data_IF_400381099638
#
_entry.id   IF_400381099638
#
_cell.length_a   1.000
_cell.length_b   1.000
_cell.length_c   1.000
_cell.angle_alpha   90.00
_cell.angle_beta   90.00
_cell.angle_gamma   90.00
#
_symmetry.space_group_name_H-M   'P 1'
#
loop_
_entity.id
_entity.type
_entity.pdbx_description
1 polymer ?
#
# COMPACT_ATOMS: atom_id res chain seq x y z
N UNK A 1 4.36 -10.67 -83.97
CA UNK A 1 3.41 -10.51 -82.49
C UNK A 1 3.34 -11.34 -81.66
N UNK A 2 3.36 -10.94 -80.81
CA UNK A 2 2.62 -11.57 -79.17
C UNK A 2 4.37 -12.51 -78.67
N UNK A 3 4.70 -11.65 -77.37
CA UNK A 3 4.91 -12.27 -76.32
C UNK A 3 3.69 -12.63 -75.22
N UNK A 4 3.94 -13.42 -74.34
CA UNK A 4 3.90 -13.19 -73.11
C UNK A 4 5.37 -14.03 -72.56
N UNK A 5 5.95 -13.57 -71.52
CA UNK A 5 5.85 -13.76 -70.25
C UNK A 5 5.71 -14.59 -69.23
N UNK A 6 6.75 -14.75 -67.68
CA UNK A 6 7.22 -15.18 -66.91
C UNK A 6 7.68 -16.01 -66.27
N UNK A 7 8.65 -16.49 -65.68
CA UNK A 7 8.33 -16.09 -64.36
C UNK A 7 10.29 -15.58 -63.08
N UNK A 8 10.00 -14.62 -62.82
CA UNK A 8 11.06 -14.44 -61.86
C UNK A 8 11.16 -15.93 -60.74
N UNK A 9 12.43 -15.53 -60.09
CA UNK A 9 12.99 -16.16 -58.90
C UNK A 9 14.76 -15.08 -59.19
N UNK A 10 14.90 -14.08 -58.64
CA UNK A 10 16.08 -14.12 -58.18
C UNK A 10 16.35 -13.56 -56.31
N UNK A 11 17.12 -14.29 -55.87
CA UNK A 11 17.66 -14.72 -54.61
C UNK A 11 18.55 -12.96 -54.48
N UNK A 12 17.90 -12.84 -53.16
CA UNK A 12 18.37 -11.73 -52.42
C UNK A 12 19.03 -11.55 -51.33
N UNK A 13 20.33 -12.31 -51.00
CA UNK A 13 20.92 -12.08 -49.85
C UNK A 13 21.20 -10.94 -49.52
N UNK A 14 20.51 -9.96 -48.45
CA UNK A 14 21.34 -8.55 -48.26
C UNK A 14 20.82 -8.88 -46.35
N UNK A 15 21.53 -9.46 -45.23
CA UNK A 15 22.84 -9.07 -45.25
C UNK A 15 22.68 -7.64 -44.04
N UNK A 16 22.46 -8.16 -42.81
CA UNK A 16 22.28 -7.24 -41.64
C UNK A 16 22.09 -5.70 -41.75
N UNK A 17 21.26 -5.66 -41.22
CA UNK A 17 21.48 -4.17 -40.11
C UNK A 17 20.75 -4.14 -39.14
N UNK A 18 21.00 -3.88 -38.01
CA UNK A 18 20.57 -3.07 -37.13
C UNK A 18 19.80 -3.76 -36.10
N UNK A 19 20.19 -4.93 -35.34
CA UNK A 19 20.00 -4.84 -33.73
C UNK A 19 20.11 -3.78 -33.08
N UNK A 20 19.42 -3.42 -33.07
CA UNK A 20 19.34 -2.04 -32.19
C UNK A 20 18.61 -2.65 -31.00
N UNK A 21 19.24 -3.11 -30.30
CA UNK A 21 19.04 -3.30 -28.62
C UNK A 21 18.43 -1.96 -28.00
N UNK A 22 17.21 -1.75 -28.03
CA UNK A 22 16.92 -0.29 -27.08
C UNK A 22 17.35 -0.81 -25.75
N UNK A 23 18.86 -0.64 -25.30
CA UNK A 23 19.04 -0.40 -23.42
C UNK A 23 17.42 0.41 -23.18
N UNK A 24 16.78 -0.44 -22.73
CA UNK A 24 15.68 0.18 -21.60
C UNK A 24 16.36 1.02 -21.11
N UNK A 25 16.62 2.13 -20.88
CA UNK A 25 16.86 2.76 -19.67
C UNK A 25 16.12 2.04 -18.38
N UNK A 26 17.27 1.88 -17.41
CA UNK A 26 16.35 1.33 -15.98
C UNK A 26 15.27 2.82 -15.84
N UNK A 27 14.08 2.61 -15.71
CA UNK A 27 13.34 3.59 -15.84
C UNK A 27 13.68 4.28 -13.99
N UNK A 28 13.57 5.88 -14.54
CA UNK A 28 14.09 6.78 -13.59
C UNK A 28 12.80 6.10 -12.21
N UNK A 29 14.01 5.83 -10.90
CA UNK A 29 13.30 5.22 -10.05
C UNK A 29 11.96 6.49 -9.49
N UNK A 30 10.75 5.67 -9.76
CA UNK A 30 9.86 6.74 -9.13
C UNK A 30 10.07 7.39 -7.98
N UNK A 31 9.86 8.92 -7.80
CA UNK A 31 10.24 9.63 -6.98
C UNK A 31 9.24 9.09 -5.67
N UNK A 32 9.86 9.00 -4.76
CA UNK A 32 8.26 8.44 -3.61
C UNK A 32 7.40 9.70 -3.27
N UNK A 33 6.08 9.06 -3.96
CA UNK A 33 5.14 10.22 -3.18
C UNK A 33 5.21 11.15 -1.86
N UNK A 34 4.93 12.04 -2.30
CA UNK A 34 5.49 12.70 -1.20
C UNK A 34 3.89 12.41 -0.20
N UNK A 35 4.29 11.52 1.20
CA UNK A 35 3.84 10.79 1.96
C UNK A 35 3.66 12.04 2.96
N UNK A 36 2.36 12.70 3.69
CA UNK A 36 2.11 13.20 5.05
C UNK A 36 1.79 12.00 5.69
N UNK A 37 1.26 11.55 5.71
CA UNK A 37 0.05 10.70 6.58
C UNK A 37 -0.46 9.26 6.57
N UNK A 38 0.35 8.29 7.56
CA UNK A 38 -0.27 7.11 7.26
C UNK A 38 -1.20 6.85 8.35
N UNK A 39 -2.62 5.95 7.92
CA UNK A 39 -3.21 5.88 8.93
C UNK A 39 -4.16 4.49 8.97
N UNK A 40 -3.78 3.91 10.05
CA UNK A 40 -4.59 1.99 10.42
C UNK A 40 -5.39 2.46 11.49
N UNK A 41 -6.58 2.53 10.25
CA UNK A 41 -7.93 1.69 11.27
C UNK A 41 -8.01 0.82 11.11
N UNK A 42 -8.60 0.29 12.67
CA UNK A 42 -9.45 -1.25 12.58
C UNK A 42 -10.40 -1.00 13.69
N UNK A 43 -11.26 -2.09 13.19
CA UNK A 43 -12.72 -2.08 14.22
C UNK A 43 -13.49 -4.08 13.87
N UNK A 44 -14.18 -4.31 14.88
CA UNK A 44 -15.21 -5.33 14.36
C UNK A 44 -16.46 -5.34 15.39
N UNK A 45 -17.75 -5.88 14.88
CA UNK A 45 -18.90 -5.95 15.49
C UNK A 45 -18.56 -6.96 17.10
N UNK A 46 -17.42 -7.62 17.68
CA UNK A 46 -17.71 -8.10 18.54
C UNK A 46 -16.44 -7.60 19.35
N UNK A 47 -15.45 -6.66 18.80
CA UNK A 47 -14.15 -6.14 19.82
C UNK A 47 -14.49 -5.20 20.83
N UNK A 48 -14.00 -5.15 21.99
CA UNK A 48 -14.21 -4.42 23.17
C UNK A 48 -14.04 -3.30 22.79
N UNK A 49 -13.25 -2.54 21.83
CA UNK A 49 -12.77 -1.59 21.11
C UNK A 49 -12.57 -1.16 19.68
N UNK A 50 -12.37 -0.10 18.87
CA UNK A 50 -12.01 0.26 17.87
C UNK A 50 -10.37 0.70 18.07
N UNK A 51 -9.83 0.84 16.91
CA UNK A 51 -8.28 1.40 17.07
C UNK A 51 -8.18 2.52 15.89
N UNK A 52 -7.28 3.41 16.19
CA UNK A 52 -6.96 4.12 14.99
C UNK A 52 -5.46 4.67 15.50
N UNK A 53 -4.44 4.12 14.26
CA UNK A 53 -3.03 4.88 14.75
C UNK A 53 -2.87 5.58 13.58
N UNK A 54 -2.75 6.92 13.69
CA UNK A 54 -1.73 8.17 12.96
C UNK A 54 -0.65 8.16 12.99
N UNK A 55 -0.02 8.08 11.78
CA UNK A 55 1.84 8.32 11.68
C UNK A 55 1.82 9.77 10.76
N UNK A 56 2.56 10.62 11.12
CA UNK A 56 2.54 11.88 10.54
C UNK A 56 4.52 12.82 9.64
N UNK A 57 4.39 13.25 9.14
CA UNK A 57 5.63 12.79 8.53
C UNK A 57 7.01 14.04 9.34
N UNK A 58 5.99 14.63 10.75
CA UNK A 58 7.01 15.34 11.20
C UNK A 58 7.08 14.29 12.25
N UNK A 59 6.69 12.93 12.26
CA UNK A 59 7.55 12.70 13.45
C UNK A 59 6.32 12.11 14.44
N UNK A 60 5.29 12.95 14.40
CA UNK A 60 3.73 12.94 15.21
C UNK A 60 3.29 11.28 15.33
N UNK A 61 3.08 10.76 16.09
CA UNK A 61 2.41 9.19 16.86
C UNK A 61 0.85 9.57 17.03
N UNK A 62 -0.27 9.39 16.74
CA UNK A 62 -1.14 9.15 17.28
C UNK A 62 -1.76 7.61 17.33
N UNK A 63 -2.47 7.21 18.45
CA UNK A 63 -3.18 6.00 18.86
C UNK A 63 -4.68 6.75 19.66
N UNK A 64 -5.39 6.35 18.84
CA UNK A 64 -6.99 6.34 19.42
C UNK A 64 -7.76 5.15 19.59
N UNK A 65 -8.20 5.16 21.01
CA UNK A 65 -8.87 3.34 20.95
C UNK A 65 -10.18 3.88 21.35
N UNK A 66 -11.27 3.72 20.28
CA UNK A 66 -12.55 3.93 20.18
C UNK A 66 -13.14 3.11 21.75
N UNK A 67 -13.83 3.51 22.31
CA UNK A 67 -14.36 2.55 23.23
C UNK A 67 -15.93 2.20 22.87
N UNK A 68 -16.84 0.93 23.47
CA UNK A 68 -18.03 0.57 22.75
C UNK A 68 -18.69 0.47 24.39
N UNK A 69 -19.94 1.36 24.32
CA UNK A 69 -21.03 1.07 25.56
C UNK A 69 -21.27 -0.01 26.34
N UNK A 70 -21.44 -1.10 25.48
CA UNK A 70 -22.05 -3.11 25.02
C UNK A 70 -21.05 -3.42 25.64
N UNK A 71 -19.38 -2.82 25.68
CA UNK A 71 -18.10 -3.78 26.31
C UNK A 71 -18.15 -2.67 27.64
N UNK A 72 -18.79 -1.97 28.17
CA UNK A 72 -18.36 -0.30 29.01
C UNK A 72 -17.02 -0.09 29.45
N UNK A 73 -16.50 -0.06 27.65
CA UNK A 73 -15.22 0.44 27.75
C UNK A 73 -15.24 2.31 27.33
N UNK A 74 -14.22 3.01 27.70
CA UNK A 74 -14.15 4.25 27.22
C UNK A 74 -13.18 4.88 26.24
N UNK A 75 -13.55 5.60 25.75
CA UNK A 75 -12.48 6.06 24.38
C UNK A 75 -10.92 6.67 25.30
N UNK A 76 -9.95 6.34 24.29
CA UNK A 76 -8.63 6.52 25.10
C UNK A 76 -7.55 7.22 23.92
N UNK A 77 -6.71 8.21 24.45
CA UNK A 77 -5.94 9.08 22.95
C UNK A 77 -3.80 8.60 23.81
N UNK A 78 -3.15 8.22 22.72
CA UNK A 78 -2.12 7.87 23.39
C UNK A 78 -1.10 8.81 22.08
N UNK A 79 -0.22 9.39 22.76
CA UNK A 79 0.84 10.29 21.96
C UNK A 79 2.14 9.48 22.05
N UNK A 80 2.73 9.65 20.83
CA UNK A 80 4.19 9.76 20.93
C UNK A 80 4.95 10.41 19.96
N UNK A 81 6.50 10.12 19.97
CA UNK A 81 7.17 10.64 18.58
C UNK A 81 7.69 9.33 17.79
N UNK A 82 7.68 9.02 16.58
CA UNK A 82 8.49 7.91 16.17
C UNK A 82 10.25 8.35 16.04
N UNK A 83 11.08 7.38 15.88
CA UNK A 83 12.22 7.42 15.78
C UNK A 83 12.25 7.61 14.64
N UNK A 84 13.43 8.79 14.49
CA UNK A 84 14.11 9.25 12.99
C UNK A 84 14.18 8.29 12.21
N UNK A 85 13.48 8.40 11.01
CA UNK A 85 13.66 7.65 10.16
C UNK A 85 12.81 6.45 9.86
N UNK A 86 12.21 6.60 10.87
CA UNK A 86 10.79 5.73 10.99
C UNK A 86 9.35 6.00 9.91
N UNK A 87 9.11 6.84 10.07
CA UNK A 87 8.36 7.53 8.79
C UNK A 87 8.76 7.54 7.41
N UNK A 88 10.23 7.22 6.97
CA UNK A 88 10.38 7.36 5.79
C UNK A 88 10.59 5.52 5.45
N UNK A 89 11.05 4.98 6.42
CA UNK A 89 11.11 3.65 5.72
C UNK A 89 9.62 2.81 5.98
N UNK A 90 8.60 3.54 6.87
CA UNK A 90 7.81 3.10 6.08
C UNK A 90 7.23 3.78 4.73
N UNK A 91 7.48 4.55 4.74
CA UNK A 91 6.77 4.85 2.89
C UNK A 91 7.89 4.20 2.17
N UNK A 92 9.07 3.65 2.15
CA UNK A 92 9.62 2.94 1.23
C UNK A 92 9.17 1.38 0.94
N UNK A 93 8.48 0.93 2.19
CA UNK A 93 8.12 -0.04 2.61
C UNK A 93 6.54 -0.26 1.92
N UNK A 94 5.94 0.98 1.75
CA UNK A 94 4.46 0.86 1.03
C UNK A 94 4.76 0.65 -0.52
N UNK A 95 5.85 1.19 -0.96
CA UNK A 95 6.02 1.44 -2.43
C UNK A 95 6.38 0.33 -2.71
N UNK A 96 7.51 -0.55 -1.46
CA UNK A 96 8.22 -1.94 -2.26
C UNK A 96 7.26 -3.01 -1.96
N UNK A 97 6.51 -2.65 -1.27
CA UNK A 97 4.92 -3.81 -1.02
C UNK A 97 3.56 -3.37 -2.23
N UNK A 98 4.01 -2.85 -3.03
CA UNK A 98 2.95 -2.18 -4.31
C UNK A 98 1.44 -1.80 -3.49
N UNK A 99 1.80 -1.17 -2.56
CA UNK A 99 0.98 -0.94 -1.86
C UNK A 99 -0.28 0.13 -2.61
N UNK A 100 -0.22 1.37 -3.59
CA UNK A 100 -0.59 2.15 -4.32
C UNK A 100 -1.53 1.24 -5.63
N UNK A 101 -0.80 -0.20 -5.26
CA UNK A 101 -1.56 -0.82 -7.13
C UNK A 101 -2.37 -1.31 -6.77
N UNK A 102 -2.64 -1.67 -5.20
CA UNK A 102 -3.15 -2.33 -4.74
C UNK A 102 -4.98 -2.20 -4.78
N UNK A 103 -6.15 -2.54 -4.69
CA UNK A 103 -7.33 -2.50 -5.04
C UNK A 103 -7.44 -1.69 -3.43
N UNK A 104 -8.61 -0.77 -3.97
CA UNK A 104 -9.32 -0.08 -2.89
C UNK A 104 -10.52 -0.85 -1.66
N UNK A 105 -10.56 -1.90 -2.23
CA UNK A 105 -11.13 -2.92 -1.43
C UNK A 105 -10.98 -4.48 -1.97
N UNK A 106 -10.59 -4.62 -0.37
CA UNK A 106 -10.50 -6.32 -0.44
C UNK A 106 -11.48 -6.78 0.41
N UNK A 107 -12.29 -7.76 0.01
CA UNK A 107 -13.24 -8.47 1.16
C UNK A 107 -14.12 -9.50 0.00
N UNK A 108 -14.45 -10.27 1.28
CA UNK A 108 -14.74 -11.84 0.65
C UNK A 108 -16.52 -11.09 0.61
N UNK A 109 -16.64 -11.68 -0.68
CA UNK A 109 -18.30 -11.35 -0.85
C UNK A 109 -19.23 -12.13 0.03
N UNK A 110 -19.32 -12.95 0.91
CA UNK A 110 -19.92 -13.45 1.61
C UNK A 110 -20.14 -12.73 3.16
N UNK A 111 -18.86 -12.15 3.43
CA UNK A 111 -18.67 -11.59 4.66
C UNK A 111 -19.00 -9.93 5.09
N UNK A 112 -20.66 -10.12 5.49
CA UNK A 112 -21.31 -9.27 5.04
C UNK A 112 -21.19 -8.45 6.56
N UNK A 113 -21.13 -9.01 7.96
CA UNK A 113 -20.10 -8.67 8.73
C UNK A 113 -18.76 -9.26 9.51
N UNK A 114 -18.21 -8.34 10.47
CA UNK A 114 -16.52 -9.28 10.94
C UNK A 114 -15.36 -8.42 11.18
N UNK A 115 -14.03 -8.61 11.01
CA UNK A 115 -13.10 -7.67 11.60
C UNK A 115 -12.75 -6.93 10.56
N UNK A 116 -12.18 -5.70 10.31
CA UNK A 116 -11.60 -5.06 9.19
C UNK A 116 -10.98 -4.30 9.70
N UNK A 117 -10.03 -3.57 8.56
CA UNK A 117 -8.65 -2.80 8.40
C UNK A 117 -9.10 -1.93 7.52
N UNK A 118 -8.88 -0.89 7.62
CA UNK A 118 -8.39 0.71 6.67
C UNK A 118 -7.23 1.10 6.55
N UNK A 119 -6.55 1.15 5.55
CA UNK A 119 -5.04 2.43 5.41
C UNK A 119 -5.75 3.22 4.82
N UNK A 120 -4.52 4.29 5.12
CA UNK A 120 -5.01 5.52 4.73
C UNK A 120 -3.67 6.11 4.54
N UNK A 121 -3.33 6.31 3.04
CA UNK A 121 -2.04 7.43 2.92
C UNK A 121 -2.36 8.54 1.86
N UNK A 122 -2.11 9.29 3.14
CA UNK A 122 -1.88 10.57 1.87
C UNK A 122 -1.05 11.59 2.19
N UNK A 123 -1.27 13.30 1.31
CA UNK A 123 -0.10 13.85 0.93
C UNK A 123 -0.75 14.65 0.15
N UNK A 124 0.07 16.04 -0.82
CA UNK A 124 -0.55 17.10 -1.28
C UNK A 124 -1.32 16.75 -2.33
N UNK A 125 -1.07 15.88 -3.07
CA UNK A 125 -1.56 15.23 -4.32
C UNK A 125 -1.96 13.54 -4.15
N UNK A 126 -1.63 13.20 -2.85
CA UNK A 126 -2.15 11.91 -2.78
C UNK A 126 -3.35 11.57 -1.78
N UNK A 127 -4.07 10.63 -2.08
CA UNK A 127 -5.06 9.97 -0.87
C UNK A 127 -5.62 8.75 -1.89
N UNK A 128 -4.57 7.31 -0.76
CA UNK A 128 -5.06 6.24 -1.21
C UNK A 128 -5.57 5.47 0.02
N UNK A 129 -6.44 4.67 0.07
CA UNK A 129 -7.14 3.99 0.84
C UNK A 129 -7.66 2.46 0.63
N UNK A 130 -7.13 1.61 1.30
CA UNK A 130 -7.59 0.18 1.32
C UNK A 130 -7.86 -0.21 2.31
N UNK A 131 -9.32 -0.40 2.24
CA UNK A 131 -10.03 -0.82 2.87
C UNK A 131 -10.12 -2.97 2.63
N UNK A 132 -9.84 -3.60 3.91
CA UNK A 132 -9.39 -4.99 4.19
C UNK A 132 -10.77 -5.39 5.10
N UNK A 133 -11.60 -6.43 4.51
CA UNK A 133 -12.54 -7.15 5.06
C UNK A 133 -12.71 -8.68 4.61
N UNK A 134 -11.70 -9.47 4.86
CA UNK A 134 -11.48 -10.57 4.50
C UNK A 134 -10.81 -11.34 5.60
N UNK A 135 -10.67 -12.62 5.39
CA UNK A 135 -9.36 -13.30 6.51
C UNK A 135 -8.08 -13.69 5.84
N UNK A 136 -8.18 -13.53 4.47
CA UNK A 136 -6.82 -13.72 3.52
C UNK A 136 -6.36 -12.44 2.82
N UNK A 137 -5.70 -11.86 3.70
CA UNK A 137 -5.03 -10.41 3.64
C UNK A 137 -3.71 -10.85 2.51
N UNK A 138 -3.37 -10.19 1.46
CA UNK A 138 -2.41 -10.18 0.68
C UNK A 138 -1.12 -10.50 1.68
N UNK A 139 0.14 -10.66 0.80
CA UNK A 139 1.24 -11.06 1.97
C UNK A 139 1.90 -9.38 2.20
N UNK A 140 1.32 -9.01 1.02
CA UNK A 140 2.07 -7.45 1.25
C UNK A 140 1.46 -6.46 1.85
N UNK A 141 0.18 -6.54 2.04
CA UNK A 141 -1.17 -5.60 3.02
C UNK A 141 -0.17 -6.33 4.19
N UNK A 142 -0.33 -7.25 4.58
CA UNK A 142 0.14 -8.37 5.79
C UNK A 142 1.31 -7.29 7.12
N UNK A 143 2.67 -7.51 5.54
CA UNK A 143 3.52 -6.87 6.29
C UNK A 143 4.12 -5.46 6.64
N UNK A 144 2.77 -4.77 5.87
CA UNK A 144 2.80 -3.31 5.87
C UNK A 144 2.01 -3.37 7.37
N UNK A 145 0.64 -3.67 7.59
CA UNK A 145 0.18 -3.88 9.12
C UNK A 145 0.89 -4.09 10.11
N UNK A 146 1.74 -5.43 9.99
CA UNK A 146 2.70 -5.67 10.67
C UNK A 146 4.13 -4.71 11.36
N UNK A 147 4.36 -3.91 10.75
CA UNK A 147 5.10 -2.69 10.61
C UNK A 147 4.56 -1.95 10.99
N UNK A 148 2.92 -1.11 11.20
CA UNK A 148 2.47 -0.02 11.79
C UNK A 148 2.27 -0.96 13.24
N UNK A 149 2.30 -2.20 13.34
CA UNK A 149 1.94 -2.73 14.89
C UNK A 149 3.29 -2.47 15.65
N UNK A 150 4.44 -2.91 14.88
CA UNK A 150 5.63 -2.36 15.77
C UNK A 150 5.89 -0.98 15.90
N UNK A 151 5.12 0.12 15.41
CA UNK A 151 5.24 1.18 15.37
C UNK A 151 4.37 1.83 16.96
N UNK A 152 3.38 0.87 16.66
CA UNK A 152 2.53 1.15 17.49
C UNK A 152 3.00 0.36 18.83
N UNK A 153 3.25 -0.44 19.17
CA UNK A 153 4.02 -1.24 20.04
C UNK A 153 5.10 -0.34 20.64
N UNK A 154 5.43 0.71 20.33
CA UNK A 154 6.29 1.83 20.87
C UNK A 154 6.08 3.18 21.55
N UNK A 155 4.50 2.97 21.57
CA UNK A 155 3.78 3.69 22.23
C UNK A 155 3.70 3.61 23.87
N UNK A 156 3.79 4.34 24.90
CA UNK A 156 3.82 3.90 26.38
C UNK A 156 2.42 3.39 26.36
N UNK A 157 2.48 2.16 27.36
CA UNK A 157 0.88 1.82 26.90
C UNK A 157 0.75 2.84 28.27
N UNK A 158 -1.26 3.15 28.66
CA UNK A 158 -1.34 3.99 29.33
C UNK A 158 -2.05 2.72 30.47
N UNK A 159 -2.27 3.74 31.93
CA UNK A 159 -2.60 2.90 32.80
C UNK A 159 -4.31 2.38 32.32
N UNK A 160 -4.62 1.58 32.42
CA UNK A 160 -5.84 0.55 32.34
C UNK A 160 -6.84 1.33 33.23
#
# INVERSE_FOLDING_TARGET
MRRPLLLNWALALCYSCSLLACAQAPGALAALPQIQSITLERDCFGCSRGSRLQLQSDGLLTLTLSGKARHGTVDQVSQGRLAAGDFERLCRLLQEQGFFALPERIADADLQDGAWTLITVSGPNLDKQVFRRSEQAPAALQKIEAALDELQAKLPAQPR
#
